data_IF_188150412170
#
_entry.id   IF_188150412170
#
_cell.length_a   1.000
_cell.length_b   1.000
_cell.length_c   1.000
_cell.angle_alpha   90.00
_cell.angle_beta   90.00
_cell.angle_gamma   90.00
#
_symmetry.space_group_name_H-M   'P 1'
#
loop_
_entity.id
_entity.type
_entity.pdbx_description
1 polymer ?
#
# COMPACT_ATOMS: atom_id res chain seq x y z
N UNK A 1 -10.79 8.02 -7.70
CA UNK A 1 -10.40 6.56 -7.00
C UNK A 1 -8.98 6.49 -7.70
N UNK A 2 -8.23 5.86 -6.23
CA UNK A 2 -7.27 5.38 -7.11
C UNK A 2 -7.49 3.62 -7.70
N UNK A 3 -7.16 3.47 -8.77
CA UNK A 3 -7.91 2.41 -9.30
C UNK A 3 -7.83 0.91 -9.01
N UNK A 4 -8.00 0.58 -7.73
CA UNK A 4 -7.79 -0.10 -6.92
C UNK A 4 -8.15 -1.96 -8.09
N UNK A 5 -9.13 -1.83 -8.89
CA UNK A 5 -9.98 -2.46 -9.74
C UNK A 5 -8.12 -2.98 -10.89
N UNK A 6 -7.68 -1.63 -11.74
CA UNK A 6 -6.74 -1.92 -12.21
C UNK A 6 -5.66 -2.70 -11.13
N UNK A 7 -5.54 -2.32 -10.03
CA UNK A 7 -4.24 -2.83 -9.12
C UNK A 7 -4.72 -4.70 -9.00
N UNK A 8 -5.96 -4.99 -8.85
CA UNK A 8 -6.72 -6.16 -8.51
C UNK A 8 -5.81 -7.15 -9.26
N UNK A 9 -5.89 -6.65 -10.73
CA UNK A 9 -5.32 -7.67 -12.03
C UNK A 9 -4.13 -7.71 -12.31
N UNK A 10 -3.28 -6.81 -11.65
CA UNK A 10 -1.99 -7.11 -11.22
C UNK A 10 -1.52 -8.57 -11.00
N UNK A 11 -1.15 -9.83 -11.61
CA UNK A 11 -0.71 -10.98 -11.14
C UNK A 11 0.34 -11.01 -10.40
N UNK A 12 0.33 -11.09 -9.25
CA UNK A 12 2.16 -11.67 -8.44
C UNK A 12 2.91 -12.65 -8.78
N UNK A 13 3.97 -12.54 -8.61
CA UNK A 13 4.93 -13.30 -9.46
C UNK A 13 4.88 -14.62 -8.58
N UNK A 14 5.25 -15.55 -9.42
CA UNK A 14 5.03 -16.92 -8.85
C UNK A 14 6.08 -17.47 -7.73
N UNK A 15 5.47 -18.01 -6.67
CA UNK A 15 5.87 -18.04 -5.66
C UNK A 15 6.70 -16.86 -4.66
N UNK A 16 5.79 -15.49 -4.95
CA UNK A 16 6.01 -14.78 -3.64
C UNK A 16 4.95 -14.27 -2.86
N UNK A 17 5.68 -14.82 -1.69
CA UNK A 17 4.65 -14.43 -0.27
C UNK A 17 4.96 -13.03 0.14
N UNK A 18 3.35 -12.67 0.10
CA UNK A 18 3.11 -11.12 0.64
C UNK A 18 3.40 -11.23 2.00
N UNK A 19 4.40 -9.42 2.40
CA UNK A 19 4.71 -9.81 3.63
C UNK A 19 3.18 -9.20 4.46
N UNK A 20 3.31 -9.62 6.09
CA UNK A 20 2.51 -9.17 6.77
C UNK A 20 2.45 -7.83 7.12
N UNK A 21 1.86 -7.34 7.53
CA UNK A 21 2.09 -5.57 7.62
C UNK A 21 1.55 -5.12 9.48
N UNK A 22 1.40 -4.34 9.97
CA UNK A 22 0.77 -3.78 10.80
C UNK A 22 0.20 -2.88 10.08
N UNK A 23 -1.38 -2.79 10.43
CA UNK A 23 -2.11 -2.03 9.86
C UNK A 23 -2.21 -0.54 10.86
N UNK A 24 -2.49 0.51 9.93
CA UNK A 24 -2.64 1.71 10.33
C UNK A 24 -3.86 2.26 10.10
N UNK A 25 -4.74 3.26 11.31
CA UNK A 25 -5.63 3.71 11.61
C UNK A 25 -5.48 5.17 11.78
N UNK A 26 -4.39 5.92 11.07
CA UNK A 26 -4.70 7.28 11.87
C UNK A 26 -3.86 7.66 13.17
N UNK A 27 -3.50 6.32 14.05
CA UNK A 27 -3.01 6.52 14.94
C UNK A 27 -1.37 6.49 15.38
N UNK A 28 -0.69 7.47 15.74
CA UNK A 28 0.63 7.02 15.86
C UNK A 28 1.14 7.65 14.68
N UNK A 29 2.77 7.52 14.28
CA UNK A 29 3.09 8.35 13.40
C UNK A 29 3.67 8.22 11.94
N UNK A 30 2.71 8.28 11.14
CA UNK A 30 2.90 7.86 9.68
C UNK A 30 3.88 7.67 9.24
N UNK A 31 4.92 8.91 9.71
CA UNK A 31 6.54 8.95 8.62
C UNK A 31 6.99 7.55 9.23
N UNK A 32 6.96 7.16 10.20
CA UNK A 32 8.06 5.30 10.94
C UNK A 32 6.85 4.34 10.15
N UNK A 33 6.01 4.66 10.05
CA UNK A 33 4.95 3.76 9.31
C UNK A 33 4.75 3.60 7.92
N UNK A 34 5.49 4.60 7.03
CA UNK A 34 5.68 4.95 5.87
C UNK A 34 7.42 3.73 5.65
N UNK A 35 8.39 4.14 6.86
CA UNK A 35 9.50 3.69 6.61
C UNK A 35 9.76 2.58 7.18
N UNK A 36 8.71 1.76 7.68
CA UNK A 36 9.00 0.33 7.94
C UNK A 36 8.04 -0.19 7.32
N UNK A 37 7.36 0.03 6.78
CA UNK A 37 6.62 -0.79 5.37
C UNK A 37 7.68 -0.28 3.97
N UNK A 38 8.23 0.81 4.02
CA UNK A 38 9.70 0.50 2.65
C UNK A 38 10.66 -0.57 3.17
N UNK A 39 10.86 -0.80 4.54
CA UNK A 39 12.04 -1.47 5.21
C UNK A 39 11.38 -2.95 4.59
N UNK A 40 9.97 -3.14 4.82
CA UNK A 40 9.55 -5.01 4.60
C UNK A 40 9.87 -5.03 3.00
N UNK A 41 9.25 -4.18 2.60
CA UNK A 41 8.82 -4.47 1.23
C UNK A 41 10.49 -4.65 0.69
N UNK A 42 11.65 -3.93 0.72
CA UNK A 42 12.84 -3.97 0.55
C UNK A 42 13.17 -5.60 0.62
N UNK A 43 12.72 -6.29 1.97
CA UNK A 43 13.43 -7.41 2.84
C UNK A 43 12.59 -8.12 1.51
N UNK A 44 11.69 -8.24 1.33
CA UNK A 44 10.69 -9.12 0.39
C UNK A 44 10.96 -9.00 -1.21
N UNK A 45 11.55 -7.97 -1.60
CA UNK A 45 11.77 -7.79 -2.86
C UNK A 45 11.11 -7.43 -3.63
N UNK A 46 9.51 -6.55 -3.06
CA UNK A 46 8.61 -5.61 -3.40
C UNK A 46 8.90 -4.75 -4.25
N UNK A 47 8.58 -4.48 -5.63
CA UNK A 47 8.93 -3.49 -6.19
C UNK A 47 7.64 -2.96 -7.02
N UNK A 48 7.83 -1.76 -7.81
CA UNK A 48 6.69 -1.11 -8.55
C UNK A 48 5.75 -0.99 -8.19
N UNK A 49 4.38 -1.45 -9.11
CA UNK A 49 3.23 -1.61 -9.12
C UNK A 49 2.26 -2.63 -7.61
N UNK A 50 3.74 -3.34 -6.92
CA UNK A 50 3.32 -4.32 -6.06
C UNK A 50 3.71 -3.62 -5.03
N UNK A 51 4.46 -2.75 -4.95
CA UNK A 51 4.35 -1.97 -3.74
C UNK A 51 3.10 -0.92 -3.03
N UNK A 52 2.68 -0.32 -4.48
CA UNK A 52 1.21 0.05 -4.18
C UNK A 52 0.27 -0.73 -3.83
N UNK A 53 -0.05 -1.81 -4.37
CA UNK A 53 -0.61 -3.22 -3.81
C UNK A 53 -0.58 -3.23 -2.30
N UNK A 54 1.01 -3.58 -2.07
CA UNK A 54 1.11 -4.05 -0.38
C UNK A 54 0.22 -2.59 0.23
N UNK A 55 0.42 -1.29 -0.20
CA UNK A 55 0.32 -0.29 0.71
C UNK A 55 -1.20 -0.37 1.38
N UNK A 56 -2.20 -0.33 -0.05
CA UNK A 56 -2.99 -0.29 0.66
C UNK A 56 -3.46 -1.38 1.84
N UNK A 57 -2.80 -2.82 2.01
CA UNK A 57 -2.64 -3.39 2.90
C UNK A 57 -2.39 -2.98 4.53
N UNK A 58 -1.79 -2.15 4.44
CA UNK A 58 -1.33 -1.20 5.92
C UNK A 58 -2.06 -0.55 6.50
N UNK A 59 -3.34 -0.19 5.70
CA UNK A 59 -4.34 0.77 5.82
C UNK A 59 -5.83 0.25 6.78
N UNK A 60 -6.20 0.62 7.40
CA UNK A 60 -7.76 0.08 8.04
C UNK A 60 -8.17 2.00 8.52
N UNK A 61 -9.57 1.64 8.49
CA UNK A 61 -10.63 2.38 8.89
C UNK A 61 -10.62 3.40 8.15
N UNK A 62 -10.85 4.70 8.41
CA UNK A 62 -10.57 6.18 7.74
C UNK A 62 -9.86 6.10 6.73
N UNK A 63 -8.52 5.92 7.19
CA UNK A 63 -7.19 6.27 6.17
C UNK A 63 -7.43 5.15 5.05
N UNK A 64 -7.94 4.32 5.03
CA UNK A 64 -7.98 2.92 4.12
C UNK A 64 -9.58 3.85 3.23
N UNK A 65 -10.31 4.25 3.40
CA UNK A 65 -11.66 4.95 3.18
C UNK A 65 -11.18 6.02 2.22
N UNK A 66 -10.45 7.23 2.82
CA UNK A 66 -9.91 8.07 1.75
C UNK A 66 -8.47 7.93 1.14
N UNK A 67 -8.02 7.06 1.46
CA UNK A 67 -6.91 6.06 0.43
C UNK A 67 -7.85 6.01 -1.33
N UNK A 68 -9.30 5.18 -1.10
CA UNK A 68 -10.03 4.51 -2.01
C UNK A 68 -10.59 5.52 -2.61
N UNK A 69 -11.17 6.55 -2.21
CA UNK A 69 -11.44 7.53 -2.63
C UNK A 69 -10.98 8.58 -3.36
N UNK A 70 -9.32 9.06 -3.29
CA UNK A 70 -8.43 9.67 -3.90
C UNK A 70 -9.14 9.32 -5.35
N UNK A 71 -9.24 10.66 -5.83
CA UNK A 71 -9.28 11.05 -7.30
C UNK A 71 -7.86 10.75 -8.24
N UNK A 72 -8.33 9.79 -9.66
CA UNK A 72 -7.14 10.14 -10.11
C UNK A 72 -6.12 11.36 -10.35
N UNK A 73 -5.26 11.42 -10.46
CA UNK A 73 -4.21 12.13 -11.05
C UNK A 73 -4.58 13.08 -9.61
N UNK A 74 -5.24 13.01 -8.29
CA UNK A 74 -4.81 13.74 -7.01
C UNK A 74 -3.86 14.40 -6.23
N UNK A 75 -2.76 13.48 -6.59
CA UNK A 75 -1.83 12.87 -6.01
C UNK A 75 -0.74 14.03 -7.09
N UNK A 76 -1.21 15.32 -7.17
CA UNK A 76 0.00 16.55 -7.97
C UNK A 76 0.71 17.11 -7.45
N UNK A 77 2.11 17.43 -7.42
CA UNK A 77 2.62 18.61 -6.72
C UNK A 77 3.06 18.21 -5.22
#
# INVERSE_FOLDING_TARGET
MVNLLKLSNLRMPHGYQPPKFQQFDEKGNPKQHVAHFIKICETAGTQGDLLVKQFVRTLKGNVFDWYTDLELESIDS
#
